data_IF_741883856494
#
_entry.id   IF_741883856494
#
_cell.length_a   1.000
_cell.length_b   1.000
_cell.length_c   1.000
_cell.angle_alpha   90.00
_cell.angle_beta   90.00
_cell.angle_gamma   90.00
#
_symmetry.space_group_name_H-M   'P 1'
#
loop_
_entity.id
_entity.type
_entity.pdbx_description
1 polymer ?
#
# COMPACT_ATOMS: atom_id res chain seq x y z
N UNK A 1 34.24 -10.37 -8.79
CA UNK A 1 35.57 -10.54 -7.91
C UNK A 1 34.09 -10.32 -6.66
N UNK A 2 34.06 -11.19 -5.80
CA UNK A 2 34.02 -11.90 -4.65
C UNK A 2 34.59 -11.00 -3.33
N UNK A 3 33.47 -10.43 -2.98
CA UNK A 3 33.38 -10.28 -1.00
C UNK A 3 32.32 -10.32 -0.20
N UNK A 4 31.87 -11.16 0.17
CA UNK A 4 31.12 -11.72 1.40
C UNK A 4 31.98 -11.06 2.41
N UNK A 5 30.78 -10.30 3.51
CA UNK A 5 30.92 -10.79 4.83
C UNK A 5 29.39 -10.77 5.92
N UNK A 6 29.34 -11.30 6.36
CA UNK A 6 28.18 -11.64 7.61
C UNK A 6 28.60 -10.96 8.38
N UNK A 7 27.67 -9.53 8.75
CA UNK A 7 28.31 -9.21 10.12
C UNK A 7 26.79 -10.08 11.21
N UNK A 8 27.05 -10.71 12.06
CA UNK A 8 25.75 -11.55 12.93
C UNK A 8 26.41 -10.37 14.27
N UNK A 9 25.37 -9.83 14.65
CA UNK A 9 25.24 -8.60 15.73
C UNK A 9 24.20 -8.78 16.70
N UNK A 10 24.26 -9.92 17.61
CA UNK A 10 23.72 -9.99 18.87
C UNK A 10 23.96 -9.40 19.92
N UNK A 11 23.56 -8.44 20.49
CA UNK A 11 23.31 -7.95 21.47
C UNK A 11 22.27 -7.48 22.45
N UNK A 12 22.03 -8.90 22.85
CA UNK A 12 20.94 -8.55 23.90
C UNK A 12 21.95 -7.85 25.43
N UNK A 13 21.39 -6.65 26.13
CA UNK A 13 21.49 -5.99 27.33
C UNK A 13 20.07 -5.61 27.61
N UNK A 14 19.84 -6.50 28.76
CA UNK A 14 19.01 -6.02 29.59
C UNK A 14 19.71 -4.80 30.62
N UNK A 15 18.69 -4.46 31.53
CA UNK A 15 18.09 -3.62 32.60
C UNK A 15 17.24 -2.55 32.68
N UNK A 16 16.06 -3.07 33.38
CA UNK A 16 16.18 -3.12 35.04
C UNK A 16 15.34 -2.24 35.27
N UNK A 17 13.99 -2.96 35.27
CA UNK A 17 12.75 -2.33 35.78
C UNK A 17 12.58 -1.81 37.08
N UNK A 18 12.59 -1.12 37.66
CA UNK A 18 13.20 -0.73 39.38
C UNK A 18 11.92 -0.63 40.24
N UNK A 19 11.51 -1.27 41.24
CA UNK A 19 10.44 -1.68 42.25
C UNK A 19 9.11 -1.49 41.97
N UNK A 20 8.70 -1.93 42.63
CA UNK A 20 7.71 -2.69 43.23
C UNK A 20 7.41 -2.74 44.52
N UNK A 21 6.24 -1.79 45.22
CA UNK A 21 5.85 -1.74 46.56
C UNK A 21 5.31 -1.84 47.04
N UNK A 22 5.05 -3.00 48.02
CA UNK A 22 4.20 -3.55 48.75
C UNK A 22 3.96 -5.16 48.79
N UNK A 23 4.46 -5.99 49.42
CA UNK A 23 3.93 -6.36 50.68
C UNK A 23 2.62 -7.61 50.96
N UNK A 24 3.42 -8.75 51.95
CA UNK A 24 2.49 -9.48 52.05
C UNK A 24 3.27 -10.72 51.90
N UNK A 25 3.60 -11.76 52.78
CA UNK A 25 3.05 -12.92 52.79
C UNK A 25 3.47 -14.02 52.12
N UNK A 26 4.28 -15.24 52.06
CA UNK A 26 4.65 -16.41 52.30
C UNK A 26 3.22 -17.66 51.36
N UNK A 27 4.01 -18.05 50.54
CA UNK A 27 3.77 -19.09 50.10
C UNK A 27 4.76 -19.98 48.88
N UNK A 28 5.07 -20.69 49.21
CA UNK A 28 5.62 -21.46 47.96
C UNK A 28 4.79 -22.09 46.59
N UNK A 29 5.10 -21.52 45.47
CA UNK A 29 4.19 -23.04 44.81
C UNK A 29 5.27 -23.03 44.12
N UNK A 30 4.97 -24.47 42.83
CA UNK A 30 6.02 -25.27 41.98
C UNK A 30 6.73 -24.20 41.18
N UNK A 31 8.08 -24.98 40.43
CA UNK A 31 8.21 -24.39 39.33
C UNK A 31 7.15 -24.44 38.56
N UNK A 32 6.64 -23.46 37.89
CA UNK A 32 5.60 -23.62 36.73
C UNK A 32 6.72 -23.34 35.66
N UNK A 33 6.42 -24.40 34.78
CA UNK A 33 7.33 -24.60 33.67
C UNK A 33 6.73 -22.70 32.51
N UNK A 34 8.09 -22.55 32.43
CA UNK A 34 8.17 -21.05 31.42
C UNK A 34 7.21 -21.34 30.34
N UNK A 35 6.38 -20.31 30.00
CA UNK A 35 5.92 -20.61 28.40
C UNK A 35 7.41 -19.98 27.44
N UNK A 36 7.37 -21.21 26.58
CA UNK A 36 7.87 -21.08 25.97
C UNK A 36 7.70 -19.87 24.56
N UNK A 37 8.90 -18.99 24.60
CA UNK A 37 8.79 -18.25 23.29
C UNK A 37 7.62 -18.51 22.45
N UNK A 38 6.54 -17.86 22.02
CA UNK A 38 5.69 -17.56 21.36
C UNK A 38 6.92 -16.98 19.89
N UNK A 39 7.30 -17.80 19.01
CA UNK A 39 7.61 -17.68 18.00
C UNK A 39 6.92 -16.86 17.05
N UNK A 40 8.07 -15.70 16.53
CA UNK A 40 7.46 -14.36 15.78
C UNK A 40 6.31 -15.06 14.85
N UNK A 41 4.98 -14.78 14.97
CA UNK A 41 3.84 -14.59 13.86
C UNK A 41 5.37 -14.13 12.58
N UNK A 42 4.54 -14.98 11.18
CA UNK A 42 5.54 -14.23 10.31
C UNK A 42 4.19 -13.40 9.89
N UNK A 43 4.40 -11.94 10.00
CA UNK A 43 4.11 -10.82 9.35
C UNK A 43 3.50 -11.34 8.35
N UNK A 44 2.25 -11.52 7.61
CA UNK A 44 1.94 -11.95 6.42
C UNK A 44 2.35 -10.81 5.17
N UNK A 45 3.66 -11.53 4.72
CA UNK A 45 4.33 -10.99 3.32
C UNK A 45 3.11 -10.58 2.70
N UNK A 46 2.93 -8.92 2.37
CA UNK A 46 1.74 -8.77 1.30
C UNK A 46 2.61 -9.19 -0.16
N UNK A 47 1.76 -9.80 -1.39
CA UNK A 47 2.37 -10.22 -2.18
C UNK A 47 2.61 -8.65 -3.43
N UNK A 48 3.23 -8.97 -3.68
CA UNK A 48 3.88 -8.48 -4.84
C UNK A 48 3.06 -7.65 -6.18
N UNK A 49 1.96 -8.44 -6.40
CA UNK A 49 0.55 -8.09 -7.21
C UNK A 49 -0.43 -6.92 -6.41
N UNK A 50 -0.40 -7.54 -5.35
CA UNK A 50 -1.27 -6.66 -3.70
C UNK A 50 -0.61 -5.65 -3.63
N UNK A 51 0.65 -5.38 -3.55
CA UNK A 51 1.20 -3.76 -3.90
C UNK A 51 1.51 -3.42 -4.70
N UNK A 52 1.50 -3.49 -6.11
CA UNK A 52 1.63 -2.99 -7.38
C UNK A 52 -0.10 -2.61 -7.47
N UNK A 53 -0.81 -2.67 -7.29
CA UNK A 53 -2.33 -2.79 -7.49
C UNK A 53 -2.76 -1.60 -6.27
N UNK A 54 -2.22 -1.52 -4.86
CA UNK A 54 -2.58 -0.41 -4.12
C UNK A 54 -1.76 0.57 -4.18
N UNK A 55 -0.66 0.40 -5.00
CA UNK A 55 0.44 1.38 -5.51
C UNK A 55 -0.39 1.89 -6.79
N UNK A 56 -0.77 1.62 -7.98
CA UNK A 56 -1.53 2.01 -9.20
C UNK A 56 -3.03 3.05 -8.72
N UNK A 57 -3.36 2.57 -7.75
CA UNK A 57 -4.78 2.78 -6.69
C UNK A 57 -4.06 4.28 -6.38
N UNK A 58 -3.18 4.96 -5.45
CA UNK A 58 -2.79 5.62 -4.89
C UNK A 58 -2.53 6.66 -6.37
N UNK A 59 -1.98 6.45 -7.41
CA UNK A 59 -0.96 6.99 -8.72
C UNK A 59 -2.53 7.56 -9.04
N UNK A 60 -3.43 6.34 -9.63
CA UNK A 60 -4.96 6.82 -10.26
C UNK A 60 -5.78 8.23 -9.36
N UNK A 61 -5.66 7.86 -8.02
CA UNK A 61 -6.47 8.99 -7.49
C UNK A 61 -5.63 10.37 -7.79
N UNK A 62 -4.26 10.41 -7.57
CA UNK A 62 -3.39 11.86 -7.60
C UNK A 62 -3.94 12.15 -9.41
N UNK A 63 -3.56 11.47 -10.05
CA UNK A 63 -4.40 11.78 -11.67
C UNK A 63 -5.45 12.97 -11.75
N UNK A 64 -6.89 11.70 -10.85
CA UNK A 64 -8.22 12.43 -10.95
C UNK A 64 -8.03 13.64 -10.04
N UNK A 65 -7.14 13.81 -8.68
CA UNK A 65 -7.34 14.97 -8.20
C UNK A 65 -7.20 15.91 -8.77
N UNK A 66 -5.94 15.77 -9.37
CA UNK A 66 -5.27 17.06 -10.79
C UNK A 66 -6.42 17.45 -12.02
N UNK A 67 -7.38 16.47 -12.32
CA UNK A 67 -7.93 16.50 -13.17
C UNK A 67 -9.13 17.21 -12.50
N UNK A 68 -9.45 17.02 -11.36
CA UNK A 68 -10.91 17.58 -10.62
C UNK A 68 -10.24 19.03 -10.48
N UNK A 69 -9.03 19.31 -9.84
CA UNK A 69 -8.38 20.52 -9.71
C UNK A 69 -8.24 21.71 -10.69
N UNK A 70 -7.96 21.42 -11.87
CA UNK A 70 -7.59 21.91 -13.40
C UNK A 70 -9.14 22.31 -13.59
N UNK A 71 -10.34 21.18 -13.57
CA UNK A 71 -10.95 21.64 -14.05
C UNK A 71 -12.31 22.40 -13.57
N UNK A 72 -11.83 22.21 -11.92
CA UNK A 72 -12.63 23.26 -10.76
C UNK A 72 -12.87 24.37 -11.25
N UNK A 73 -14.37 24.80 -11.35
CA UNK A 73 -14.86 26.25 -11.33
C UNK A 73 -15.50 26.51 -10.12
N UNK A 74 -15.39 25.66 -8.85
CA UNK A 74 -16.24 25.84 -7.77
C UNK A 74 -15.50 25.23 -6.63
N UNK A 75 -15.92 25.91 -5.36
CA UNK A 75 -15.07 25.74 -4.19
C UNK A 75 -15.45 24.58 -4.02
N UNK A 76 -16.51 23.43 -4.09
CA UNK A 76 -16.94 22.07 -3.84
C UNK A 76 -15.88 21.40 -4.66
N UNK A 77 -15.88 21.41 -6.15
CA UNK A 77 -14.92 20.91 -6.69
C UNK A 77 -13.32 20.82 -6.10
N UNK A 78 -12.73 22.10 -5.74
CA UNK A 78 -11.66 21.95 -4.95
C UNK A 78 -11.25 21.41 -3.75
N UNK A 79 -12.61 21.17 -2.67
CA UNK A 79 -12.54 20.18 -2.14
C UNK A 79 -12.98 18.38 -2.42
N UNK A 80 -13.24 18.41 -3.46
CA UNK A 80 -13.56 17.26 -3.75
C UNK A 80 -11.74 16.68 -4.59
N UNK A 81 -11.00 17.83 -4.73
CA UNK A 81 -9.57 17.69 -5.34
C UNK A 81 -8.93 17.47 -4.08
N UNK A 82 -8.81 17.86 -3.00
CA UNK A 82 -7.87 17.59 -1.64
C UNK A 82 -9.10 16.76 -1.10
N UNK A 83 -9.79 16.56 -1.09
CA UNK A 83 -10.43 15.00 -0.54
C UNK A 83 -9.40 14.01 -1.06
N UNK A 84 -9.00 13.47 -2.25
CA UNK A 84 -8.70 12.65 -2.96
C UNK A 84 -6.66 13.03 -3.00
N UNK A 85 -6.51 13.91 -2.59
CA UNK A 85 -4.96 14.32 -2.36
C UNK A 85 -4.97 13.54 -1.26
N UNK A 86 -5.67 14.23 0.07
CA UNK A 86 -5.79 13.15 1.19
C UNK A 86 -5.50 12.01 1.33
N UNK A 87 -6.84 11.12 0.67
CA UNK A 87 -7.07 9.78 1.04
C UNK A 87 -6.18 9.31 -0.28
N UNK A 88 -5.12 9.53 -0.99
CA UNK A 88 -3.82 9.38 -1.38
C UNK A 88 -2.89 8.99 -0.57
N UNK A 89 -2.69 10.67 0.14
CA UNK A 89 -1.64 10.51 1.46
C UNK A 89 -1.86 9.19 2.25
N UNK A 90 -3.13 9.02 2.55
CA UNK A 90 -3.22 8.75 3.78
C UNK A 90 -3.31 6.68 3.09
N UNK A 91 -3.59 6.74 1.85
CA UNK A 91 -3.47 5.33 1.73
C UNK A 91 -1.92 4.59 1.40
N UNK A 92 -1.20 5.70 1.10
CA UNK A 92 0.53 5.76 1.02
C UNK A 92 0.96 5.49 2.24
N UNK A 93 0.44 5.86 3.61
CA UNK A 93 1.06 5.33 4.40
C UNK A 93 0.34 3.94 5.19
N UNK A 94 -0.56 3.45 4.53
CA UNK A 94 -1.20 1.52 4.66
C UNK A 94 -0.09 1.31 4.97
N UNK A 95 -0.04 -0.08 5.22
CA UNK A 95 0.67 -1.53 4.59
C UNK A 95 0.35 -1.91 3.27
N UNK A 96 1.54 -2.10 2.45
CA UNK A 96 1.38 -2.46 1.05
C UNK A 96 0.76 -1.83 0.13
N UNK A 97 1.40 -0.21 0.25
CA UNK A 97 1.74 0.54 -0.76
C UNK A 97 3.19 0.46 -1.11
N UNK A 98 3.65 1.06 -2.19
CA UNK A 98 5.67 0.59 -2.53
C UNK A 98 5.85 2.04 -1.56
N UNK A 99 7.44 1.60 -0.88
CA UNK A 99 7.86 1.94 -0.14
C UNK A 99 8.07 3.11 -0.62
N UNK A 100 8.48 3.53 -2.02
CA UNK A 100 8.98 5.14 -2.19
C UNK A 100 7.91 5.93 -1.95
N UNK A 101 6.63 5.85 -2.55
CA UNK A 101 5.38 6.59 -2.17
C UNK A 101 4.68 6.60 -0.36
N UNK A 102 5.27 5.29 0.48
CA UNK A 102 5.30 5.83 1.95
C UNK A 102 5.99 6.59 2.10
N UNK A 103 7.70 6.73 1.77
CA UNK A 103 8.21 7.33 2.06
C UNK A 103 8.24 8.94 2.18
N UNK A 104 7.85 9.18 1.02
CA UNK A 104 7.19 10.66 0.20
C UNK A 104 5.91 11.06 1.43
N UNK A 105 5.02 10.07 2.02
CA UNK A 105 3.91 10.23 2.88
C UNK A 105 4.58 10.79 3.91
N UNK A 106 5.17 10.16 4.40
CA UNK A 106 6.21 9.98 5.82
C UNK A 106 7.10 11.37 5.74
N UNK A 107 7.64 11.77 4.88
CA UNK A 107 8.49 13.35 4.88
C UNK A 107 7.53 14.50 5.10
N UNK A 108 5.94 14.02 4.18
CA UNK A 108 5.26 15.36 4.62
C UNK A 108 3.68 15.44 5.21
N UNK A 109 4.41 14.14 6.17
CA UNK A 109 2.98 14.09 6.90
C UNK A 109 2.25 15.35 7.54
N UNK A 110 0.93 15.35 7.80
CA UNK A 110 0.18 16.14 8.03
C UNK A 110 0.17 17.68 7.00
N UNK A 111 0.71 17.42 5.87
CA UNK A 111 0.53 18.43 4.93
C UNK A 111 0.33 17.84 2.97
N UNK A 112 -1.01 17.12 2.98
CA UNK A 112 -1.37 16.25 1.85
C UNK A 112 -1.06 17.23 0.78
N UNK A 113 -1.11 19.07 0.71
CA UNK A 113 -0.90 19.69 -0.42
C UNK A 113 0.95 19.30 -0.94
N UNK A 114 1.42 19.66 0.04
CA UNK A 114 3.04 19.72 -0.29
C UNK A 114 3.21 17.94 -1.16
N UNK A 115 2.23 16.95 -0.40
CA UNK A 115 2.60 15.62 -0.29
C UNK A 115 2.22 15.33 -1.80
N UNK A 116 1.49 15.44 -2.76
CA UNK A 116 0.73 15.36 -3.74
C UNK A 116 1.34 15.67 -5.06
N UNK A 117 2.43 16.73 -5.17
CA UNK A 117 3.52 16.89 -5.95
C UNK A 117 4.46 16.28 -5.82
N UNK A 118 5.06 15.60 -5.28
CA UNK A 118 5.99 14.86 -4.80
C UNK A 118 5.64 13.37 -5.10
N UNK A 119 4.45 13.07 -4.76
CA UNK A 119 4.04 11.85 -4.90
C UNK A 119 3.37 11.48 -6.21
N UNK A 120 2.61 12.45 -7.05
CA UNK A 120 2.85 12.64 -8.77
C UNK A 120 4.23 12.54 -9.54
N UNK A 121 4.92 12.95 -9.16
CA UNK A 121 6.52 13.11 -9.66
C UNK A 121 6.83 11.44 -9.43
N UNK A 122 7.06 10.86 -8.55
CA UNK A 122 7.41 9.47 -7.82
C UNK A 122 6.13 8.76 -9.15
N UNK A 123 5.26 8.72 -9.59
CA UNK A 123 4.09 7.77 -10.18
C UNK A 123 4.17 8.14 -11.35
N UNK A 124 4.89 9.34 -11.78
CA UNK A 124 5.11 9.35 -13.74
C UNK A 124 6.42 8.82 -13.58
N UNK A 125 7.64 8.40 -12.35
CA UNK A 125 9.10 7.74 -12.70
C UNK A 125 8.71 6.15 -12.78
N UNK A 126 7.57 5.71 -11.81
CA UNK A 126 7.71 4.38 -11.17
C UNK A 126 6.64 3.58 -11.93
N UNK A 127 5.62 4.16 -12.13
CA UNK A 127 4.36 3.73 -13.07
C UNK A 127 4.86 3.64 -14.47
N UNK A 128 4.41 2.18 -15.16
CA UNK A 128 4.74 2.45 -16.96
C UNK A 128 3.40 2.85 -17.09
N UNK A 129 3.57 3.54 -17.77
CA UNK A 129 2.25 4.26 -18.79
C UNK A 129 1.64 2.96 -19.34
N UNK A 130 -0.09 3.51 -18.66
CA UNK A 130 -0.63 2.22 -19.31
C UNK A 130 -0.52 2.13 -20.77
N UNK A 131 0.19 0.63 -20.87
CA UNK A 131 0.92 0.37 -22.09
C UNK A 131 -0.43 0.15 -23.06
N UNK A 132 -0.27 0.07 -24.35
CA UNK A 132 -1.64 -0.35 -24.79
C UNK A 132 -1.80 -1.95 -25.32
N UNK A 133 -1.72 -2.24 -24.00
CA UNK A 133 -2.37 -3.93 -23.86
C UNK A 133 -3.71 -4.52 -23.87
N UNK A 134 -4.13 -3.40 -24.39
CA UNK A 134 -5.94 -3.65 -24.96
C UNK A 134 -6.57 -3.05 -26.28
N UNK A 135 -5.25 -3.04 -26.99
CA UNK A 135 -5.02 -2.87 -28.43
C UNK A 135 -4.51 -4.34 -28.77
N UNK A 136 -5.61 -5.49 -29.01
CA UNK A 136 -5.05 -6.82 -28.90
C UNK A 136 -6.54 -7.79 -29.16
N UNK A 137 -7.54 -7.71 -28.38
CA UNK A 137 -8.95 -7.74 -28.91
C UNK A 137 -9.47 -7.13 -29.92
N UNK A 138 -9.94 -8.04 -30.97
CA UNK A 138 -10.89 -7.24 -31.90
C UNK A 138 -12.36 -7.75 -31.11
N UNK A 139 -13.15 -6.66 -31.58
CA UNK A 139 -14.26 -6.54 -31.04
C UNK A 139 -15.00 -7.75 -31.44
N UNK A 140 -15.80 -8.84 -30.71
CA UNK A 140 -16.20 -9.71 -31.64
C UNK A 140 -16.98 -9.54 -32.50
N UNK A 141 -16.88 -9.29 -34.10
CA UNK A 141 -17.50 -8.89 -35.16
C UNK A 141 -18.38 -9.30 -35.39
N UNK A 142 -19.82 -9.00 -35.06
CA UNK A 142 -21.11 -8.93 -35.81
C UNK A 142 -21.09 -10.61 -36.08
N UNK A 143 -21.62 -11.54 -35.77
CA UNK A 143 -22.26 -12.91 -36.14
C UNK A 143 -23.17 -13.12 -37.31
N UNK A 144 -22.48 -13.08 -38.55
CA UNK A 144 -23.03 -13.10 -39.51
C UNK A 144 -23.31 -14.63 -39.91
N UNK A 145 -24.76 -14.90 -39.24
CA UNK A 145 -25.16 -15.99 -39.52
C UNK A 145 -25.66 -16.15 -40.80
N UNK A 146 -25.11 -16.25 -41.60
CA UNK A 146 -26.26 -16.30 -42.95
C UNK A 146 -26.56 -17.87 -43.17
N UNK A 147 -27.60 -17.67 -43.25
CA UNK A 147 -28.44 -18.73 -43.52
C UNK A 147 -30.06 -18.88 -43.53
N UNK A 148 -30.87 -18.04 -44.60
CA UNK A 148 -32.26 -18.20 -44.73
C UNK A 148 -32.42 -19.81 -45.37
N UNK A 149 -32.82 -21.19 -45.00
CA UNK A 149 -32.72 -22.12 -45.06
C UNK A 149 -33.79 -22.93 -44.03
N UNK A 150 -35.39 -22.49 -44.35
CA UNK A 150 -36.35 -23.10 -44.02
C UNK A 150 -37.12 -23.43 -44.69
N UNK A 151 -37.11 -24.54 -45.97
CA UNK A 151 -38.28 -25.42 -46.35
C UNK A 151 -39.13 -25.59 -45.61
N UNK A 152 -40.58 -25.32 -45.95
CA UNK A 152 -41.84 -26.51 -45.44
C UNK A 152 -41.87 -27.44 -45.16
N UNK A 153 -42.85 -27.81 -43.97
CA UNK A 153 -44.07 -28.75 -43.78
C UNK A 153 -44.98 -28.22 -42.70
#
# INVERSE_FOLDING_TARGET
MRRAAVIAGTTAVLAALTAACGGGAAGTPSPTAAPSPTAPTQAASISPEAQQAATQEVCAALTKAEEVRKDSDTPAEAAAAFTLETDAHTRSLEEGVDPGLHAIAEEHLGDSEAAAPAMRDWCADNTPAPSAAAEGQPPPGPATGAGPDQPSR
#
